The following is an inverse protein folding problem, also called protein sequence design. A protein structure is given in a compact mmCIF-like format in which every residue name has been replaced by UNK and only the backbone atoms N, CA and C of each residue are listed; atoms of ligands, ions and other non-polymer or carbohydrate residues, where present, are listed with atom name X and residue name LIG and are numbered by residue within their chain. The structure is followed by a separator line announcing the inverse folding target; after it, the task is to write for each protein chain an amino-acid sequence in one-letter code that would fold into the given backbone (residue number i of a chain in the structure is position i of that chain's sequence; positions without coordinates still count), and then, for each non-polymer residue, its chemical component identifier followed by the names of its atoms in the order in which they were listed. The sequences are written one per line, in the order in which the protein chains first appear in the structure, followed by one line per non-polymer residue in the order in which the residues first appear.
data_IF_485528302241
#
_entry.id   IF_485528302241
#
_cell.length_a   1.000
_cell.length_b   1.000
_cell.length_c   1.000
_cell.angle_alpha   90.00
_cell.angle_beta   90.00
_cell.angle_gamma   90.00
#
_symmetry.space_group_name_H-M   'P 1'
#
loop_
_entity.id
_entity.type
_entity.pdbx_description
1 polymer ?
#
# COMPACT_ATOMS: atom_id res chain seq x y z
N UNK A 1 1.32 17.97 -30.84
CA UNK A 1 0.54 17.55 -29.82
C UNK A 1 1.01 16.49 -28.89
N UNK A 2 1.64 16.81 -27.94
CA UNK A 2 2.44 16.19 -27.76
C UNK A 2 1.91 15.54 -25.52
N UNK A 3 0.51 15.20 -25.47
CA UNK A 3 0.37 14.85 -23.88
C UNK A 3 0.40 13.11 -24.00
N UNK A 4 1.37 12.41 -24.53
CA UNK A 4 1.16 10.98 -23.87
C UNK A 4 1.99 11.05 -22.72
N UNK A 5 3.53 11.49 -22.80
CA UNK A 5 4.28 11.28 -21.70
C UNK A 5 4.21 12.13 -20.17
N UNK A 6 2.75 12.66 -19.83
CA UNK A 6 2.06 13.59 -18.72
C UNK A 6 1.70 12.34 -18.27
N UNK A 7 0.41 11.27 -19.12
CA UNK A 7 0.15 10.65 -18.09
C UNK A 7 0.27 9.22 -17.19
N UNK A 8 2.22 8.65 -18.26
CA UNK A 8 3.02 7.80 -17.69
C UNK A 8 3.56 8.27 -16.53
N UNK A 9 3.53 9.50 -16.13
CA UNK A 9 5.08 9.69 -15.35
C UNK A 9 4.13 10.49 -14.14
N UNK A 10 2.97 10.75 -14.22
CA UNK A 10 1.57 10.46 -13.30
C UNK A 10 1.16 9.56 -12.80
N UNK A 11 1.21 8.76 -13.26
CA UNK A 11 0.95 7.23 -12.85
C UNK A 11 1.96 6.45 -11.80
N UNK A 12 3.27 6.56 -12.65
CA UNK A 12 4.30 6.05 -11.74
C UNK A 12 4.35 6.68 -10.73
N UNK A 13 4.39 8.33 -10.48
CA UNK A 13 4.01 8.98 -8.86
C UNK A 13 3.24 8.73 -8.26
N UNK A 14 2.02 8.39 -8.38
CA UNK A 14 1.11 7.72 -7.90
C UNK A 14 0.63 6.56 -7.05
N UNK A 15 1.37 5.22 -7.80
CA UNK A 15 1.92 4.22 -7.56
C UNK A 15 2.66 3.93 -6.60
N UNK A 16 3.90 4.31 -6.80
CA UNK A 16 5.29 4.67 -5.64
C UNK A 16 5.07 5.26 -4.04
N UNK A 17 4.30 6.24 -4.53
CA UNK A 17 3.48 6.79 -2.68
C UNK A 17 2.40 6.09 -2.39
N UNK A 18 1.81 5.43 -2.70
CA UNK A 18 1.00 4.18 -2.22
C UNK A 18 1.44 2.96 -1.80
N UNK A 19 2.39 2.84 -2.32
CA UNK A 19 3.54 1.54 -1.95
C UNK A 19 4.01 2.10 -0.73
N UNK A 20 4.98 3.11 -0.87
CA UNK A 20 5.36 3.57 0.84
C UNK A 20 4.52 4.13 1.49
N UNK A 21 3.42 4.25 1.38
CA UNK A 21 2.36 4.42 2.78
C UNK A 21 2.04 3.07 3.37
N UNK A 22 1.54 2.15 1.96
CA UNK A 22 1.13 0.64 2.76
C UNK A 22 2.12 -0.10 3.19
N UNK A 23 3.83 0.47 3.11
CA UNK A 23 4.66 -0.17 3.99
C UNK A 23 4.70 0.22 5.05
N UNK A 24 4.35 1.51 5.63
CA UNK A 24 4.72 2.01 6.59
C UNK A 24 3.09 1.85 7.57
N UNK A 25 2.39 1.64 7.33
CA UNK A 25 0.88 1.35 7.65
C UNK A 25 1.28 -0.09 8.19
N UNK A 26 2.10 -0.86 7.31
CA UNK A 26 2.05 -2.46 7.75
C UNK A 26 3.08 -2.68 8.86
N UNK A 27 4.71 -2.09 8.14
CA UNK A 27 5.48 -1.99 9.43
C UNK A 27 5.22 -1.77 11.04
N UNK A 28 4.57 -0.40 10.89
CA UNK A 28 4.41 -0.18 11.93
C UNK A 28 3.39 -0.31 13.09
N UNK A 29 2.47 -1.30 11.61
CA UNK A 29 1.60 -2.28 12.28
C UNK A 29 1.51 -3.24 13.32
N UNK A 30 2.88 -4.13 12.46
CA UNK A 30 3.19 -5.44 13.08
C UNK A 30 4.40 -4.82 14.35
N UNK A 31 4.99 -3.39 14.41
CA UNK A 31 5.85 -3.16 15.75
C UNK A 31 4.97 -2.13 16.49
N UNK A 32 4.06 -2.26 16.71
CA UNK A 32 2.58 -1.52 17.60
C UNK A 32 1.80 -3.12 17.87
N UNK A 33 2.04 -4.16 17.49
CA UNK A 33 1.46 -5.52 17.75
C UNK A 33 0.24 -5.99 17.49
N UNK A 34 -0.44 -4.63 16.05
CA UNK A 34 -2.20 -5.27 15.42
C UNK A 34 -1.78 -5.84 15.24
N UNK A 35 -3.62 -6.17 14.73
CA UNK A 35 -3.86 -7.76 13.99
C UNK A 35 -3.74 -7.50 12.79
N UNK A 36 -3.59 -8.62 11.88
CA UNK A 36 -3.61 -8.27 10.14
C UNK A 36 -4.70 -7.93 9.74
N UNK A 37 -5.99 -8.21 10.86
CA UNK A 37 -7.03 -7.40 10.18
C UNK A 37 -7.16 -5.93 10.93
N UNK A 38 -6.91 -5.51 11.93
CA UNK A 38 -6.43 -3.87 11.48
C UNK A 38 -5.61 -3.25 10.94
N UNK A 39 -4.60 -4.28 10.55
CA UNK A 39 -4.12 -3.28 9.23
C UNK A 39 -4.73 -3.76 7.92
N UNK A 40 -5.06 -4.42 7.43
CA UNK A 40 -5.95 -4.23 6.37
C UNK A 40 -7.16 -2.84 6.34
N UNK A 41 -7.65 -2.99 7.30
CA UNK A 41 -8.77 -2.03 7.72
C UNK A 41 -7.98 -0.45 7.52
N UNK A 42 -6.81 -0.59 8.18
CA UNK A 42 -5.67 0.72 7.97
C UNK A 42 -5.69 1.06 6.40
N UNK A 43 -5.04 0.05 6.28
CA UNK A 43 -4.66 0.14 4.53
C UNK A 43 -5.86 0.89 3.33
N UNK A 44 -7.00 0.20 3.67
CA UNK A 44 -7.98 -0.05 2.80
C UNK A 44 -8.76 1.87 3.13
N UNK A 45 -8.65 1.81 4.58
CA UNK A 45 -8.89 3.41 4.69
C UNK A 45 -7.99 4.89 4.74
N UNK A 46 -6.95 4.60 4.84
CA UNK A 46 -5.98 5.39 4.57
C UNK A 46 -5.18 6.08 2.94
N UNK A 47 -5.63 4.75 2.24
CA UNK A 47 -5.18 4.38 0.61
C UNK A 47 -6.37 4.13 0.07
N UNK A 48 -7.76 4.50 0.54
CA UNK A 48 -8.99 3.91 -0.32
C UNK A 48 -8.46 3.34 -1.51
N UNK A 49 -8.12 1.81 -0.75
CA UNK A 49 -7.97 0.72 -1.85
C UNK A 49 -9.12 -0.40 -1.06
N UNK A 50 -9.21 -1.37 -2.24
CA UNK A 50 -10.10 -2.78 -2.08
C UNK A 50 -9.13 -3.28 -0.56
N UNK A 51 -10.03 -4.61 -0.38
CA UNK A 51 -9.53 -4.87 0.50
C UNK A 51 -8.70 -6.41 -0.08
N UNK A 52 -8.79 -6.77 -0.94
CA UNK A 52 -8.07 -7.51 -1.97
C UNK A 52 -7.04 -7.09 -2.59
N UNK A 53 -6.60 -5.66 -2.72
CA UNK A 53 -5.67 -4.49 -2.77
C UNK A 53 -4.38 -4.66 -1.31
N UNK A 54 -5.22 -4.35 -0.19
CA UNK A 54 -4.88 -4.34 0.80
C UNK A 54 -4.02 -5.69 1.50
N UNK A 55 -4.84 -6.59 1.09
CA UNK A 55 -4.17 -8.21 1.25
C UNK A 55 -2.97 -8.31 0.22
N UNK A 56 -2.91 -7.75 -0.93
CA UNK A 56 -1.74 -8.00 -1.73
C UNK A 56 -0.65 -6.91 -1.13
N UNK A 57 -0.84 -5.69 -1.07
CA UNK A 57 -0.17 -5.03 -0.02
C UNK A 57 0.87 -5.92 1.12
N UNK A 58 -0.09 -6.51 1.97
CA UNK A 58 0.12 -7.17 3.20
C UNK A 58 1.22 -8.31 2.72
N UNK A 59 0.70 -8.82 1.80
CA UNK A 59 1.28 -10.12 1.54
C UNK A 59 2.87 -9.31 1.00
N UNK A 60 3.25 -8.78 0.18
CA UNK A 60 4.36 -8.06 -0.58
C UNK A 60 5.14 -7.16 0.83
N UNK A 61 4.89 -6.55 1.62
CA UNK A 61 5.63 -5.95 3.11
C UNK A 61 5.48 -6.42 4.02
N UNK A 62 3.97 -7.52 4.08
CA UNK A 62 4.18 -8.60 5.48
C UNK A 62 5.45 -9.50 5.62
N UNK A 63 6.08 -9.44 7.11
CA UNK A 63 7.08 -10.30 7.34
C UNK A 63 7.15 -11.85 6.27
N UNK A 64 7.45 -11.88 5.82
CA UNK A 64 8.10 -13.12 5.10
C UNK A 64 8.38 -13.83 6.63
N UNK A 65 7.84 -14.29 7.24
CA UNK A 65 8.39 -15.36 8.29
C UNK A 65 8.87 -16.67 7.46
N UNK A 66 10.27 -16.73 7.39
CA UNK A 66 10.59 -17.70 7.12
C UNK A 66 11.09 -18.14 8.21
#
# INVERSE_FOLDING_TARGET
MCNLSQGIKEAGIAEGRSEGRAEEIIETGYEFGLSEQDILERLQKKLSISLQKAQEYLLMFGKRTV
#
